data_IF_275549161589
#
_entry.id   IF_275549161589
#
_cell.length_a   1.000
_cell.length_b   1.000
_cell.length_c   1.000
_cell.angle_alpha   90.00
_cell.angle_beta   90.00
_cell.angle_gamma   90.00
#
_symmetry.space_group_name_H-M   'P 1'
#
loop_
_entity.id
_entity.type
_entity.pdbx_description
1 polymer ?
#
# COMPACT_ATOMS: atom_id res chain seq x y z
N UNK A 1 -6.73 16.12 -0.93
CA UNK A 1 -7.75 15.60 0.11
C UNK A 1 -6.86 16.62 1.44
N UNK A 2 -7.23 17.60 2.59
CA UNK A 2 -6.29 17.79 3.79
C UNK A 2 -6.60 17.05 4.39
N UNK A 3 -5.49 15.99 4.83
CA UNK A 3 -6.05 15.33 6.24
C UNK A 3 -6.47 16.48 7.61
N UNK A 4 -7.39 16.31 8.26
CA UNK A 4 -8.43 16.71 9.20
C UNK A 4 -6.91 17.14 10.27
N UNK A 5 -7.16 18.33 11.24
CA UNK A 5 -6.08 18.61 11.91
C UNK A 5 -6.01 17.63 13.41
N UNK A 6 -7.70 17.00 13.41
CA UNK A 6 -7.99 16.35 14.84
C UNK A 6 -6.87 15.21 14.53
N UNK A 7 -6.29 14.56 13.08
CA UNK A 7 -5.65 13.56 13.26
C UNK A 7 -4.22 13.58 13.66
N UNK A 8 -3.50 14.67 14.20
CA UNK A 8 -2.23 14.67 14.61
C UNK A 8 -1.87 14.61 15.91
N UNK A 9 -0.87 14.25 16.53
CA UNK A 9 -0.62 13.28 17.70
C UNK A 9 -1.28 13.95 18.69
N UNK A 10 -1.33 15.59 19.05
CA UNK A 10 -1.49 16.29 19.79
C UNK A 10 -3.36 16.87 20.32
N UNK A 11 -3.98 15.94 19.01
CA UNK A 11 -5.26 16.33 19.60
C UNK A 11 -6.46 14.83 20.36
N UNK A 12 -6.25 15.46 21.06
CA UNK A 12 -7.34 14.66 22.52
C UNK A 12 -8.58 15.55 22.13
N UNK A 13 -8.46 16.27 20.98
CA UNK A 13 -10.08 16.88 21.04
C UNK A 13 -11.30 16.25 21.24
N UNK A 14 -12.63 17.19 21.25
CA UNK A 14 -13.84 16.75 20.94
C UNK A 14 -14.44 15.85 19.84
N UNK A 15 -13.88 15.94 19.07
CA UNK A 15 -13.63 15.44 17.26
C UNK A 15 -13.76 13.69 17.32
N UNK A 16 -12.37 13.58 17.81
CA UNK A 16 -11.70 11.61 17.91
C UNK A 16 -12.11 11.48 18.80
N UNK A 17 -12.63 12.03 19.84
CA UNK A 17 -13.63 10.79 21.01
C UNK A 17 -14.85 10.81 20.25
N UNK A 18 -15.85 11.88 19.92
CA UNK A 18 -17.11 11.59 19.03
C UNK A 18 -16.84 10.27 17.57
N UNK A 19 -16.08 10.46 17.24
CA UNK A 19 -15.93 9.31 16.08
C UNK A 19 -15.08 8.01 16.63
N UNK A 20 -15.07 8.37 17.81
CA UNK A 20 -14.02 6.76 18.08
C UNK A 20 -14.46 5.44 17.23
N UNK A 21 -16.09 5.65 18.12
CA UNK A 21 -16.73 4.47 17.95
C UNK A 21 -17.17 3.64 16.36
N UNK A 22 -17.14 5.11 15.47
CA UNK A 22 -16.96 4.51 14.04
C UNK A 22 -15.56 4.16 13.31
N UNK A 23 -15.18 4.59 14.40
CA UNK A 23 -13.40 3.87 14.18
C UNK A 23 -13.13 2.64 14.66
N UNK A 24 -13.84 2.09 15.80
CA UNK A 24 -13.95 0.80 16.04
C UNK A 24 -14.60 0.34 14.97
N UNK A 25 -15.68 0.45 14.12
CA UNK A 25 -16.67 -0.37 13.22
C UNK A 25 -15.86 -0.47 11.90
N UNK A 26 -14.54 0.68 11.62
CA UNK A 26 -13.19 0.17 10.58
C UNK A 26 -12.54 -0.37 10.95
N UNK A 27 -12.23 -0.53 12.38
CA UNK A 27 -11.15 -1.99 12.35
C UNK A 27 -12.19 -3.12 12.45
N UNK A 28 -13.46 -2.90 13.08
CA UNK A 28 -13.99 -4.67 12.95
C UNK A 28 -14.07 -4.78 11.79
N UNK A 29 -14.73 -3.68 10.85
CA UNK A 29 -14.55 -4.63 9.15
C UNK A 29 -13.49 -4.69 8.62
N UNK A 30 -11.93 -3.92 8.76
CA UNK A 30 -11.15 -4.41 8.61
C UNK A 30 -10.65 -5.91 8.82
N UNK A 31 -10.67 -6.22 10.45
CA UNK A 31 -10.47 -7.62 11.35
C UNK A 31 -11.53 -8.64 10.66
N UNK A 32 -12.97 -8.69 10.41
CA UNK A 32 -13.48 -9.27 9.35
C UNK A 32 -13.23 -9.59 8.22
N UNK A 33 -12.69 -8.56 7.43
CA UNK A 33 -12.17 -8.92 5.80
C UNK A 33 -10.79 -10.23 5.70
N UNK A 34 -9.79 -9.37 6.87
CA UNK A 34 -9.10 -10.32 6.96
C UNK A 34 -9.34 -11.82 7.69
N UNK A 35 -10.01 -12.01 8.52
CA UNK A 35 -10.33 -13.28 8.95
C UNK A 35 -11.25 -14.32 8.12
N UNK A 36 -12.31 -13.30 7.06
CA UNK A 36 -12.64 -14.04 5.97
C UNK A 36 -11.57 -14.19 4.90
N UNK A 37 -10.66 -14.07 4.48
CA UNK A 37 -9.80 -13.55 3.67
C UNK A 37 -9.09 -15.19 3.07
N UNK A 38 -9.07 -15.58 2.31
CA UNK A 38 -8.69 -16.73 1.61
C UNK A 38 -7.06 -16.19 0.67
N UNK A 39 -6.08 -16.09 1.19
CA UNK A 39 -4.77 -15.30 0.45
C UNK A 39 -4.88 -16.15 -1.03
N UNK A 40 -4.45 -16.13 -2.00
CA UNK A 40 -3.43 -16.54 -3.14
C UNK A 40 -2.45 -16.57 -3.06
N UNK A 41 -1.49 -17.69 -3.25
CA UNK A 41 -0.35 -18.01 -2.92
C UNK A 41 0.51 -17.73 -4.17
N UNK A 42 1.07 -16.70 -4.58
CA UNK A 42 2.08 -16.61 -6.10
C UNK A 42 3.42 -17.39 -6.43
N UNK A 43 2.96 -17.60 -7.07
CA UNK A 43 4.39 -18.76 -7.80
C UNK A 43 5.46 -17.24 -7.57
N UNK A 44 5.59 -16.08 -7.72
CA UNK A 44 6.60 -15.15 -7.64
C UNK A 44 6.64 -14.68 -6.25
N UNK A 45 7.91 -14.01 -5.86
CA UNK A 45 8.17 -13.49 -4.32
C UNK A 45 7.25 -12.23 -4.10
N UNK A 46 6.63 -12.03 -3.20
CA UNK A 46 6.55 -10.75 -3.19
C UNK A 46 6.62 -10.08 -2.20
N UNK A 47 7.23 -8.74 -2.61
CA UNK A 47 7.44 -8.19 -1.26
C UNK A 47 6.28 -7.20 -1.41
N UNK A 48 5.68 -6.45 0.06
CA UNK A 48 4.82 -5.45 0.14
C UNK A 48 5.55 -4.50 0.78
N UNK A 49 5.17 -3.29 -0.07
CA UNK A 49 5.75 -2.21 0.74
C UNK A 49 4.27 -1.05 1.28
N UNK A 50 3.97 -1.41 2.60
CA UNK A 50 3.10 -0.43 2.92
C UNK A 50 2.43 0.33 3.99
N UNK A 51 1.68 1.26 4.37
CA UNK A 51 1.72 1.83 5.56
C UNK A 51 0.38 1.53 6.58
N UNK A 52 0.79 2.40 7.87
CA UNK A 52 -1.05 2.29 8.31
C UNK A 52 -1.93 3.45 8.48
N UNK A 53 -0.92 4.29 7.71
CA UNK A 53 -2.07 5.88 7.79
C UNK A 53 -2.73 6.13 6.67
N UNK A 54 -3.67 7.00 6.64
CA UNK A 54 -4.08 7.56 5.24
C UNK A 54 -3.13 8.49 5.27
N UNK A 55 -2.23 9.21 4.26
CA UNK A 55 -1.31 9.64 3.94
C UNK A 55 -0.33 9.17 3.48
N UNK A 56 0.43 10.31 2.60
CA UNK A 56 1.99 9.61 2.07
C UNK A 56 3.02 9.83 3.31
N UNK A 57 3.60 8.45 3.71
CA UNK A 57 4.22 7.52 4.28
C UNK A 57 5.88 7.71 4.14
N UNK A 58 6.09 7.67 2.87
CA UNK A 58 7.28 7.71 2.14
C UNK A 58 7.12 6.45 1.55
N UNK A 59 6.25 5.85 1.05
CA UNK A 59 6.30 4.01 0.29
C UNK A 59 6.41 4.03 -1.01
N UNK A 60 5.95 5.10 -1.56
CA UNK A 60 6.58 4.92 -3.10
C UNK A 60 8.29 5.58 -3.28
N UNK A 61 8.75 5.83 -2.86
CA UNK A 61 10.38 6.00 -2.18
C UNK A 61 10.89 4.94 -2.10
N UNK A 62 10.25 4.29 -0.88
CA UNK A 62 10.73 3.04 -0.75
C UNK A 62 10.56 1.49 -1.70
N UNK A 63 9.63 2.08 -2.24
CA UNK A 63 9.15 0.83 -3.59
C UNK A 63 10.20 1.38 -4.51
N UNK A 64 10.64 2.40 -4.80
CA UNK A 64 11.72 2.73 -6.18
C UNK A 64 12.79 2.34 -5.55
N UNK A 65 13.25 2.84 -4.61
CA UNK A 65 14.64 2.14 -4.03
C UNK A 65 14.80 0.67 -4.47
N UNK A 66 13.98 -0.15 -3.08
CA UNK A 66 13.85 -1.61 -3.77
C UNK A 66 13.48 -2.18 -4.89
N UNK A 67 13.30 -1.25 -5.91
CA UNK A 67 12.65 -2.01 -7.27
C UNK A 67 14.40 -1.96 -8.32
N UNK A 68 15.01 -0.40 -8.14
CA UNK A 68 16.59 -0.05 -8.68
C UNK A 68 17.57 -1.08 -7.53
N UNK A 69 17.19 -1.54 -6.25
CA UNK A 69 18.29 -2.27 -5.90
C UNK A 69 18.22 -3.95 -6.12
N UNK A 70 16.73 -4.43 -6.90
CA UNK A 70 16.70 -5.48 -7.26
C UNK A 70 17.06 -5.65 -9.15
N UNK A 71 16.95 -4.65 -9.63
CA UNK A 71 17.39 -4.37 -10.72
C UNK A 71 18.85 -4.82 -11.18
N UNK A 72 19.34 -3.82 -10.31
CA UNK A 72 20.90 -3.54 -9.70
C UNK A 72 21.90 -4.90 -9.22
N UNK A 73 20.57 -6.15 -9.02
CA UNK A 73 21.15 -7.53 -8.94
C UNK A 73 20.84 -8.66 -9.62
N UNK A 74 20.54 -8.00 -10.88
CA UNK A 74 19.82 -8.95 -12.14
C UNK A 74 18.73 -9.22 -12.23
N UNK A 75 17.67 -9.25 -10.65
CA UNK A 75 16.26 -9.29 -10.20
C UNK A 75 15.22 -8.66 -11.17
N UNK A 76 14.59 -9.01 -11.97
CA UNK A 76 13.51 -8.33 -12.66
C UNK A 76 12.40 -8.33 -11.78
N UNK A 77 12.10 -7.45 -10.69
CA UNK A 77 11.47 -6.96 -10.47
C UNK A 77 10.51 -6.06 -11.12
N UNK A 78 8.74 -6.22 -10.51
CA UNK A 78 7.67 -5.44 -11.54
C UNK A 78 6.67 -5.07 -10.00
N UNK A 79 6.59 -4.01 -10.41
CA UNK A 79 5.99 -3.00 -9.44
C UNK A 79 4.38 -3.14 -9.52
N UNK A 80 3.52 -3.63 -8.73
CA UNK A 80 2.04 -3.91 -8.67
C UNK A 80 0.82 -3.11 -7.48
N UNK A 81 0.67 -1.97 -8.07
CA UNK A 81 -0.62 -0.89 -7.60
C UNK A 81 -1.77 -0.52 -7.86
N UNK A 82 -2.55 0.11 -7.30
CA UNK A 82 -4.22 0.12 -7.27
C UNK A 82 -4.35 1.05 -8.67
N UNK A 83 -3.81 1.76 -8.57
CA UNK A 83 -3.39 2.89 -9.80
C UNK A 83 -5.07 3.98 -9.34
N UNK A 84 -4.59 4.65 -7.77
CA UNK A 84 -5.44 4.82 -6.95
C UNK A 84 -5.28 6.55 -7.76
N UNK A 85 -6.79 7.14 -8.16
CA UNK A 85 -7.26 8.29 -8.51
C UNK A 85 -7.46 8.08 -10.35
N UNK A 86 -7.02 6.85 -11.00
CA UNK A 86 -7.10 6.51 -12.53
C UNK A 86 -8.23 5.95 -12.49
N UNK A 87 -8.73 6.15 -13.54
CA UNK A 87 -10.12 5.51 -14.25
C UNK A 87 -9.91 4.17 -14.51
N UNK A 88 -8.74 3.78 -15.00
CA UNK A 88 -8.17 2.40 -15.62
C UNK A 88 -8.31 1.11 -14.58
N UNK A 89 -8.86 0.23 -14.89
CA UNK A 89 -8.76 -0.75 -13.76
C UNK A 89 -8.33 -2.32 -13.82
N UNK A 90 -7.63 -2.51 -15.17
CA UNK A 90 -6.49 -3.85 -15.14
C UNK A 90 -6.64 -4.64 -14.84
N UNK A 91 -6.29 -5.67 -15.20
CA UNK A 91 -4.32 -5.44 -15.66
C UNK A 91 -3.96 -4.84 -16.12
N UNK A 92 -3.37 -3.70 -16.18
CA UNK A 92 -2.79 -2.62 -17.14
C UNK A 92 -0.94 -2.33 -17.09
N UNK A 93 -0.51 -2.39 -17.91
CA UNK A 93 1.05 -1.92 -17.86
C UNK A 93 1.33 -0.82 -17.95
N UNK A 94 1.57 -0.40 -17.06
CA UNK A 94 1.73 1.63 -17.23
C UNK A 94 2.66 1.85 -18.52
N UNK A 95 2.51 2.55 -19.50
CA UNK A 95 3.18 3.46 -20.26
C UNK A 95 3.52 4.64 -19.78
N UNK A 96 4.32 4.61 -20.07
CA UNK A 96 4.87 6.65 -19.31
C UNK A 96 4.61 7.50 -20.25
N UNK A 97 5.18 7.18 -21.54
CA UNK A 97 4.84 7.98 -22.82
C UNK A 97 3.28 8.07 -23.44
N UNK A 98 2.13 6.92 -22.80
CA UNK A 98 1.15 7.26 -23.56
C UNK A 98 0.07 7.26 -22.52
N UNK A 99 0.36 7.20 -21.36
CA UNK A 99 -0.40 7.30 -20.45
C UNK A 99 -0.65 8.42 -19.24
N UNK A 100 -1.73 9.26 -18.99
CA UNK A 100 -1.50 10.16 -18.17
C UNK A 100 -2.35 10.04 -16.68
N UNK A 101 -2.08 10.87 -16.08
CA UNK A 101 -2.50 10.80 -14.40
C UNK A 101 -4.07 10.44 -14.34
N UNK A 102 -4.97 10.88 -14.84
CA UNK A 102 -6.15 10.68 -14.98
C UNK A 102 -6.45 9.13 -15.09
N UNK A 103 -6.16 8.46 -16.20
CA UNK A 103 -6.07 7.22 -16.53
C UNK A 103 -5.65 6.22 -15.70
N UNK A 104 -4.57 5.73 -15.23
CA UNK A 104 -3.57 5.24 -14.23
C UNK A 104 -3.61 5.87 -12.83
N UNK A 105 -3.38 6.72 -12.48
CA UNK A 105 -2.67 7.51 -11.30
C UNK A 105 -1.65 8.42 -11.43
N UNK A 106 -1.48 9.38 -10.45
CA UNK A 106 0.05 9.90 -10.40
C UNK A 106 1.07 8.83 -9.88
N UNK A 107 1.38 8.06 -8.78
CA UNK A 107 1.89 7.15 -7.74
C UNK A 107 2.25 5.96 -8.96
N UNK A 108 1.43 5.47 -9.93
CA UNK A 108 1.56 4.15 -10.84
C UNK A 108 2.55 4.67 -12.05
N UNK A 109 2.67 6.42 -12.55
CA UNK A 109 3.28 6.96 -13.67
C UNK A 109 4.41 6.90 -13.16
N UNK A 110 4.80 7.46 -11.79
CA UNK A 110 6.05 7.77 -11.09
C UNK A 110 7.15 6.09 -10.62
N UNK A 111 6.28 5.15 -10.62
CA UNK A 111 6.72 3.89 -10.40
C UNK A 111 7.38 3.70 -11.66
N UNK A 112 6.74 3.93 -12.75
CA UNK A 112 6.88 3.18 -13.93
C UNK A 112 7.99 3.93 -14.51
N UNK A 113 8.62 4.82 -14.41
CA UNK A 113 9.89 5.72 -14.53
C UNK A 113 10.88 4.62 -14.03
N UNK A 114 11.04 3.88 -12.98
CA UNK A 114 11.67 2.93 -12.34
C UNK A 114 11.92 1.85 -12.35
N UNK A 115 10.55 0.86 -12.83
CA UNK A 115 10.33 -0.54 -12.64
C UNK A 115 9.23 -0.41 -13.94
N UNK A 116 9.08 -1.45 -14.52
CA UNK A 116 7.51 -2.32 -15.08
C UNK A 116 6.64 -1.96 -14.30
N UNK A 117 5.42 -1.34 -13.93
CA UNK A 117 4.19 -1.19 -13.05
C UNK A 117 3.48 -1.67 -13.61
N UNK A 118 2.56 -2.10 -12.79
CA UNK A 118 1.06 -2.57 -13.33
C UNK A 118 -0.21 -2.24 -12.46
N UNK A 119 -0.89 -1.13 -13.12
CA UNK A 119 -2.10 -1.52 -12.17
C UNK A 119 -3.36 -2.32 -11.90
N UNK A 120 -3.35 -3.00 -11.26
CA UNK A 120 -4.72 -4.00 -11.22
C UNK A 120 -5.42 -4.04 -9.68
N UNK A 121 -6.95 -3.61 -9.76
CA UNK A 121 -7.43 -3.83 -8.60
C UNK A 121 -7.39 -5.38 -7.92
N UNK A 122 -7.61 -6.46 -8.92
CA UNK A 122 -7.36 -7.71 -8.53
C UNK A 122 -5.70 -8.19 -8.97
N UNK A 123 -5.26 -8.09 -7.21
CA UNK A 123 -3.30 -8.58 -7.13
C UNK A 123 -3.05 -9.43 -7.95
N UNK A 124 -4.03 -10.70 -7.92
CA UNK A 124 -3.74 -12.35 -8.39
C UNK A 124 -3.65 -11.83 -9.98
N UNK A 125 -4.45 -11.23 -10.81
CA UNK A 125 -4.77 -10.69 -12.44
C UNK A 125 -3.48 -9.85 -12.47
N UNK A 126 -3.08 -8.96 -12.23
CA UNK A 126 -1.86 -8.15 -11.83
C UNK A 126 -0.98 -8.92 -12.34
N UNK A 127 -0.54 -9.73 -10.85
CA UNK A 127 0.74 -10.55 -11.06
C UNK A 127 1.16 -11.85 -12.34
N UNK A 128 -0.32 -12.37 -12.17
CA UNK A 128 -0.09 -13.18 -13.41
C UNK A 128 0.53 -12.51 -14.82
N UNK A 129 0.22 -11.36 -15.17
CA UNK A 129 0.05 -10.70 -15.96
C UNK A 129 1.44 -9.63 -16.31
N UNK A 130 2.36 -9.55 -15.18
CA UNK A 130 3.36 -9.08 -14.62
C UNK A 130 4.44 -10.65 -14.61
N UNK A 131 3.90 -11.71 -14.36
CA UNK A 131 5.07 -12.42 -14.66
C UNK A 131 4.53 -13.11 -16.15
N UNK A 132 3.57 -13.05 -16.88
CA UNK A 132 3.75 -13.20 -18.79
C UNK A 132 5.01 -12.24 -19.12
N UNK A 133 4.96 -11.30 -18.52
CA UNK A 133 6.14 -10.33 -18.82
C UNK A 133 7.49 -10.06 -18.49
N UNK A 134 7.25 -11.45 -17.75
CA UNK A 134 8.53 -12.07 -17.25
C UNK A 134 9.27 -11.18 -16.10
N UNK A 135 8.25 -11.01 -15.22
CA UNK A 135 8.86 -10.24 -13.81
C UNK A 135 9.26 -12.06 -13.03
N UNK A 136 10.14 -11.69 -11.88
CA UNK A 136 10.88 -12.43 -11.47
C UNK A 136 10.65 -12.22 -10.09
N UNK A 137 10.08 -11.19 -9.39
CA UNK A 137 9.29 -10.57 -8.07
C UNK A 137 8.25 -9.66 -8.63
N UNK A 138 8.08 -9.55 -7.28
CA UNK A 138 6.74 -8.55 -7.36
C UNK A 138 6.86 -7.48 -6.14
N UNK A 139 6.55 -6.15 -6.55
CA UNK A 139 6.67 -4.80 -5.35
C UNK A 139 5.28 -4.79 -4.99
N UNK A 140 4.44 -4.94 -4.01
CA UNK A 140 3.31 -4.39 -4.30
C UNK A 140 3.37 -3.15 -3.79
N UNK A 141 2.79 -2.06 -4.21
CA UNK A 141 2.48 -0.90 -3.41
C UNK A 141 1.56 -0.56 -3.18
N UNK A 142 1.30 -0.22 -1.72
CA UNK A 142 0.43 0.50 -0.79
C UNK A 142 -0.47 -1.19 -0.50
N UNK A 143 0.04 -2.29 -0.54
CA UNK A 143 -0.83 -3.60 -0.37
C UNK A 143 -1.22 -4.16 1.31
N UNK A 144 -0.86 -3.50 2.46
CA UNK A 144 -0.55 -3.60 3.44
C UNK A 144 -1.89 -4.25 3.91
N UNK A 145 -3.54 -3.85 3.72
CA UNK A 145 -4.60 -3.73 4.07
C UNK A 145 -5.20 -5.28 2.74
N UNK A 146 -4.03 -5.21 1.77
CA UNK A 146 -4.49 -6.31 0.82
C UNK A 146 -4.74 -7.71 1.63
N UNK A 147 -5.50 -8.10 1.42
CA UNK A 147 -5.54 -9.65 2.19
C UNK A 147 -5.93 -10.71 1.46
N UNK A 148 -6.03 -10.59 -0.24
CA UNK A 148 -6.13 -11.70 -1.32
C UNK A 148 -4.90 -12.22 -1.87
N UNK A 149 -3.63 -11.80 -1.70
CA UNK A 149 -2.39 -12.35 -1.90
C UNK A 149 -1.07 -12.53 -1.01
N UNK A 150 -0.49 -13.74 -0.76
CA UNK A 150 0.11 -14.10 0.64
C UNK A 150 1.19 -12.96 0.34
N UNK A 151 2.60 -12.67 1.54
CA UNK A 151 3.39 -11.81 0.94
C UNK A 151 4.63 -12.51 1.85
N UNK A 152 5.36 -12.42 0.69
CA UNK A 152 6.94 -13.17 1.60
C UNK A 152 7.50 -12.43 2.45
N UNK A 153 7.63 -10.72 2.20
CA UNK A 153 8.03 -9.88 2.96
C UNK A 153 7.04 -8.74 3.01
N UNK A 154 7.02 -8.39 4.23
CA UNK A 154 5.82 -6.76 4.63
C UNK A 154 7.03 -5.75 5.38
N UNK A 155 7.58 -4.80 4.20
CA UNK A 155 8.16 -3.76 4.71
C UNK A 155 6.91 -3.00 4.95
N UNK A 156 6.78 -2.10 7.03
CA UNK A 156 5.85 -1.35 7.08
C UNK A 156 6.63 0.12 6.91
N UNK A 157 6.45 0.68 6.45
CA UNK A 157 6.67 2.03 5.90
C UNK A 157 6.01 3.11 6.89
N UNK A 158 6.99 4.03 8.20
CA UNK A 158 6.39 5.07 8.97
C UNK A 158 7.29 5.83 8.98
N UNK A 159 6.65 7.26 8.73
CA UNK A 159 7.21 8.85 8.71
C UNK A 159 7.74 8.70 10.12
N UNK A 160 8.66 9.01 10.60
CA UNK A 160 9.56 9.44 12.00
C UNK A 160 8.59 10.83 12.58
N UNK A 161 8.80 11.52 11.40
CA UNK A 161 8.51 13.00 12.08
C UNK A 161 6.86 13.45 12.36
N UNK A 162 5.95 12.33 11.13
CA UNK A 162 4.45 12.39 11.70
C UNK A 162 4.14 10.73 12.28
N UNK A 163 4.62 10.29 12.56
CA UNK A 163 4.34 8.68 13.00
C UNK A 163 3.36 8.16 12.42
N UNK A 164 1.94 7.69 13.88
CA UNK A 164 0.71 7.21 13.54
C UNK A 164 -0.22 8.83 14.14
N UNK A 165 0.37 9.37 14.07
CA UNK A 165 -0.71 10.86 14.16
C UNK A 165 -1.52 10.62 15.49
N UNK A 166 -2.54 10.67 15.78
CA UNK A 166 -3.52 10.59 17.45
C UNK A 166 -3.33 8.57 17.71
N UNK A 167 -2.76 8.27 16.87
CA UNK A 167 -2.94 6.76 16.95
C UNK A 167 -4.24 6.09 16.66
N UNK A 168 -5.67 6.66 16.50
CA UNK A 168 -6.80 6.20 16.11
C UNK A 168 -7.26 5.64 14.46
N UNK A 169 -7.94 4.79 14.66
CA UNK A 169 -8.99 4.32 13.38
C UNK A 169 -9.49 5.51 12.49
N UNK A 170 -9.45 5.71 11.44
CA UNK A 170 -10.25 6.47 10.42
C UNK A 170 -11.56 6.38 10.96
N UNK A 171 -12.89 7.22 11.09
CA UNK A 171 -12.50 8.48 10.98
C UNK A 171 -11.46 9.47 11.75
N UNK A 172 -11.98 8.51 13.20
CA UNK A 172 -11.67 9.21 14.44
C UNK A 172 -9.83 9.47 14.58
N UNK A 173 -9.03 9.04 13.66
CA UNK A 173 -7.47 9.43 13.46
C UNK A 173 -7.17 8.88 11.61
N UNK A 174 -5.88 9.15 12.03
CA UNK A 174 -5.28 8.85 10.18
C UNK A 174 -5.16 6.91 9.88
N UNK A 175 -5.37 6.31 10.84
CA UNK A 175 -4.87 5.06 10.90
C UNK A 175 -6.33 4.08 9.90
N UNK A 176 -5.36 3.17 8.96
CA UNK A 176 -6.49 2.39 8.59
C UNK A 176 -6.75 1.49 9.38
N UNK A 177 -5.93 1.12 10.57
CA UNK A 177 -6.19 -0.29 11.07
C UNK A 177 -5.28 -0.50 12.33
N UNK A 178 -5.40 -0.95 13.50
CA UNK A 178 -4.96 -0.45 14.78
C UNK A 178 -3.54 -0.89 14.78
N UNK A 179 -2.79 -0.40 15.08
CA UNK A 179 -1.18 0.04 15.03
C UNK A 179 -0.54 -1.56 15.32
N UNK A 180 -1.22 -1.91 16.67
CA UNK A 180 -0.50 -3.34 17.49
C UNK A 180 -0.40 -4.02 16.25
N UNK A 181 -2.36 -4.06 15.41
CA UNK A 181 -2.59 -5.25 14.46
C UNK A 181 -1.84 -5.09 12.95
N UNK A 182 -1.67 -3.72 13.27
CA UNK A 182 -0.74 -3.95 11.84
C UNK A 182 1.13 -4.36 11.51
N UNK A 183 1.64 -4.06 12.64
CA UNK A 183 3.01 -4.29 13.04
C UNK A 183 2.94 -6.11 13.29
N UNK A 184 2.00 -6.55 14.16
CA UNK A 184 1.95 -7.90 14.30
C UNK A 184 2.01 -8.48 13.15
N UNK A 185 1.80 -7.80 11.97
CA UNK A 185 2.09 -8.61 10.35
C UNK A 185 3.30 -8.15 9.53
N UNK A 186 3.84 -7.04 10.07
CA UNK A 186 4.98 -6.53 9.34
C UNK A 186 6.48 -7.18 9.91
N UNK A 187 7.07 -7.77 8.87
CA UNK A 187 8.15 -8.46 9.00
C UNK A 187 9.72 -7.35 9.08
N UNK A 188 9.45 -6.10 8.47
CA UNK A 188 10.23 -5.45 9.29
C UNK A 188 9.79 -3.12 9.20
N UNK A 189 10.19 -2.68 9.77
CA UNK A 189 9.74 -1.21 9.96
C UNK A 189 10.70 -0.56 9.17
N UNK A 190 10.42 0.38 8.25
CA UNK A 190 11.26 1.24 8.10
C UNK A 190 10.95 2.70 8.22
N UNK A 191 11.58 3.38 8.78
CA UNK A 191 11.38 4.60 9.50
C UNK A 191 12.01 5.69 8.68
N UNK A 192 10.97 6.60 7.54
CA UNK A 192 11.56 7.39 6.93
C UNK A 192 11.72 8.82 7.60
#
# INVERSE_FOLDING_TARGET
MHAPDFWDRKSNGFWPNVLRPLGCVVAGMAAMKRRSAMPWASPLPVICVGNLVAGGAGKTPVAIDLAERMERRGVKAHVLTRGYGGHEFGPLRVDVENHIASEVGDEPLLLAKSAPTWVARDRRQGIEAAMAEGAQAIILDDGFQNFTVTKDLSLLVVDGGYGFGNARVMPAGPLREPVETGLARADAVILM
#
